data_IF_397693811456
#
_entry.id   IF_397693811456
#
_cell.length_a   1.000
_cell.length_b   1.000
_cell.length_c   1.000
_cell.angle_alpha   90.00
_cell.angle_beta   90.00
_cell.angle_gamma   90.00
#
_symmetry.space_group_name_H-M   'P 1'
#
loop_
_entity.id
_entity.type
_entity.pdbx_description
1 polymer ?
#
# COMPACT_ATOMS: atom_id res chain seq x y z
N UNK A 1 -6.66 35.17 -9.51
CA UNK A 1 -7.33 33.85 -8.79
C UNK A 1 -6.74 33.00 -10.29
N UNK A 2 -6.63 31.71 -10.16
CA UNK A 2 -6.33 30.68 -10.97
C UNK A 2 -7.88 29.51 -10.63
N UNK A 3 -8.39 28.94 -11.96
CA UNK A 3 -8.92 28.43 -11.39
C UNK A 3 -8.95 27.02 -12.15
N UNK A 4 -9.62 25.71 -11.97
CA UNK A 4 -9.20 24.47 -12.37
C UNK A 4 -10.32 23.65 -12.79
N UNK A 5 -10.29 23.27 -14.20
CA UNK A 5 -11.45 22.32 -14.28
C UNK A 5 -10.52 21.05 -14.97
N UNK A 6 -11.47 19.94 -14.22
CA UNK A 6 -10.95 18.53 -14.38
C UNK A 6 -12.07 18.15 -15.22
N UNK A 7 -11.67 17.44 -16.30
CA UNK A 7 -12.38 16.99 -17.60
C UNK A 7 -11.75 15.26 -17.76
N UNK A 8 -12.60 14.64 -17.59
CA UNK A 8 -12.35 12.99 -17.43
C UNK A 8 -13.96 12.32 -18.25
N UNK A 9 -13.68 10.93 -18.81
CA UNK A 9 -14.54 10.21 -19.14
C UNK A 9 -15.32 10.05 -18.04
N UNK A 10 -14.57 9.49 -17.13
CA UNK A 10 -15.38 8.99 -15.85
C UNK A 10 -16.12 9.84 -14.75
N UNK A 11 -16.64 10.02 -14.47
CA UNK A 11 -17.22 11.24 -13.81
C UNK A 11 -16.91 10.58 -12.31
N UNK A 12 -16.77 9.09 -11.90
CA UNK A 12 -16.31 8.79 -10.47
C UNK A 12 -14.80 9.10 -10.03
N UNK A 13 -13.98 9.32 -11.19
CA UNK A 13 -12.69 9.41 -11.65
C UNK A 13 -12.53 10.88 -11.31
N UNK A 14 -13.26 11.86 -12.01
CA UNK A 14 -12.94 13.23 -11.77
C UNK A 14 -13.45 14.18 -10.30
N UNK A 15 -15.12 13.11 -9.79
CA UNK A 15 -15.48 13.26 -8.55
C UNK A 15 -14.24 13.17 -7.48
N UNK A 16 -13.74 11.61 -7.41
CA UNK A 16 -12.58 11.35 -6.64
C UNK A 16 -11.15 12.57 -6.77
N UNK A 17 -10.89 12.51 -7.99
CA UNK A 17 -9.76 13.47 -7.98
C UNK A 17 -10.05 14.95 -7.63
N UNK A 18 -11.62 15.73 -7.87
CA UNK A 18 -11.60 16.99 -7.16
C UNK A 18 -12.01 16.45 -5.34
N UNK A 19 -12.48 15.31 -5.09
CA UNK A 19 -12.54 15.32 -3.17
C UNK A 19 -11.37 15.21 -3.20
N UNK A 20 -10.03 15.15 -3.63
CA UNK A 20 -8.67 15.14 -3.21
C UNK A 20 -8.30 16.81 -3.23
N UNK A 21 -8.15 16.84 -4.29
CA UNK A 21 -8.05 18.75 -4.29
C UNK A 21 -8.57 19.31 -3.42
N UNK A 22 -9.84 19.14 -3.17
CA UNK A 22 -10.62 19.75 -2.13
C UNK A 22 -10.16 20.10 -0.87
N UNK A 23 -9.22 19.24 -0.46
CA UNK A 23 -9.04 19.25 0.80
C UNK A 23 -7.88 20.59 0.71
N UNK A 24 -7.37 20.80 -0.08
CA UNK A 24 -6.14 21.65 -0.55
C UNK A 24 -6.06 23.16 -1.17
N UNK A 25 -7.53 23.66 -1.68
CA UNK A 25 -8.14 24.46 -1.88
C UNK A 25 -8.15 25.94 -1.18
N UNK A 26 -7.48 26.61 -1.51
CA UNK A 26 -7.80 28.45 -0.78
C UNK A 26 -8.98 28.63 -1.93
N UNK A 27 -10.21 28.97 -1.30
CA UNK A 27 -11.27 29.39 -2.50
C UNK A 27 -10.93 31.03 -2.54
N UNK A 28 -10.04 31.68 -1.86
CA UNK A 28 -9.89 33.36 -2.15
C UNK A 28 -8.78 33.12 -3.39
N UNK A 29 -8.12 31.96 -4.19
CA UNK A 29 -7.11 32.10 -4.61
C UNK A 29 -7.36 31.20 -6.19
N UNK A 30 -8.05 29.96 -5.99
CA UNK A 30 -8.51 28.75 -6.82
C UNK A 30 -9.64 28.40 -6.35
N UNK A 31 -10.63 28.00 -7.63
CA UNK A 31 -11.98 27.65 -7.66
C UNK A 31 -11.66 26.09 -8.21
N UNK A 32 -12.58 24.74 -8.45
CA UNK A 32 -12.52 23.67 -8.79
C UNK A 32 -13.76 23.69 -9.60
N UNK A 33 -14.38 22.99 -10.99
CA UNK A 33 -14.83 22.32 -11.56
C UNK A 33 -14.82 21.16 -12.37
N UNK A 34 -15.86 20.49 -12.47
CA UNK A 34 -15.74 18.97 -13.14
C UNK A 34 -16.75 19.49 -13.90
N UNK A 35 -16.68 18.53 -15.13
CA UNK A 35 -17.38 18.01 -16.55
C UNK A 35 -16.56 16.79 -16.64
N UNK A 36 -17.21 16.07 -16.43
CA UNK A 36 -17.09 14.50 -16.74
C UNK A 36 -18.16 13.67 -16.84
N UNK A 37 -18.09 12.58 -17.69
CA UNK A 37 -18.83 11.70 -18.58
C UNK A 37 -19.73 12.36 -19.24
N UNK A 38 -20.99 11.44 -19.76
CA UNK A 38 -21.80 11.78 -20.55
C UNK A 38 -23.12 11.94 -19.71
N UNK A 39 -24.62 12.14 -20.08
CA UNK A 39 -25.36 11.95 -19.49
C UNK A 39 -26.64 10.45 -20.19
N UNK A 40 -25.63 9.45 -20.14
CA UNK A 40 -26.48 7.95 -20.58
C UNK A 40 -26.16 7.62 -19.54
N UNK A 41 -27.42 6.57 -18.67
CA UNK A 41 -27.64 5.86 -17.57
C UNK A 41 -26.74 4.85 -17.79
N UNK A 42 -26.66 4.04 -18.67
CA UNK A 42 -26.35 2.69 -19.32
C UNK A 42 -24.80 3.14 -19.96
N UNK A 43 -24.13 3.79 -20.75
CA UNK A 43 -23.30 3.86 -21.12
C UNK A 43 -22.14 5.69 -20.50
N UNK A 44 -22.60 6.04 -18.73
CA UNK A 44 -21.63 6.94 -18.47
C UNK A 44 -20.61 7.43 -18.62
N UNK A 45 -19.64 6.71 -19.54
CA UNK A 45 -18.42 6.98 -19.81
C UNK A 45 -18.27 7.52 -21.28
N UNK A 46 -17.16 9.28 -21.18
CA UNK A 46 -17.36 9.46 -22.37
C UNK A 46 -17.29 11.32 -22.02
N UNK A 47 -17.13 11.87 -22.92
CA UNK A 47 -17.00 13.74 -22.60
C UNK A 47 -17.84 14.59 -23.69
N UNK A 48 -18.33 15.77 -22.66
CA UNK A 48 -19.30 16.23 -23.63
C UNK A 48 -18.58 17.39 -23.45
N UNK A 49 -18.38 18.26 -24.76
CA UNK A 49 -18.08 19.64 -24.96
C UNK A 49 -19.10 20.38 -24.41
N UNK A 50 -20.14 20.46 -24.31
CA UNK A 50 -21.53 21.67 -23.26
C UNK A 50 -20.96 21.29 -22.20
N UNK A 51 -21.02 20.56 -21.27
CA UNK A 51 -20.33 20.39 -20.46
C UNK A 51 -19.11 21.12 -19.76
N UNK A 52 -18.41 20.89 -20.84
CA UNK A 52 -16.82 21.66 -20.58
C UNK A 52 -17.19 22.88 -20.67
N UNK A 53 -17.60 23.42 -21.98
CA UNK A 53 -17.88 25.05 -21.95
C UNK A 53 -18.89 25.42 -20.75
N UNK A 54 -19.93 25.07 -20.17
CA UNK A 54 -20.66 25.49 -19.15
C UNK A 54 -19.75 25.65 -17.92
N UNK A 55 -19.30 24.57 -17.56
CA UNK A 55 -18.13 24.43 -16.81
C UNK A 55 -17.22 25.58 -16.51
N UNK A 56 -16.31 25.79 -17.88
CA UNK A 56 -15.53 27.03 -17.97
C UNK A 56 -16.06 28.40 -17.62
N UNK A 57 -17.49 28.49 -18.39
CA UNK A 57 -18.14 29.95 -17.68
C UNK A 57 -18.26 29.75 -16.21
N UNK A 58 -19.00 28.94 -16.06
CA UNK A 58 -19.06 29.24 -14.29
C UNK A 58 -18.12 29.58 -13.69
N UNK A 59 -16.79 29.34 -13.92
CA UNK A 59 -15.38 30.06 -13.54
C UNK A 59 -14.67 31.33 -13.96
N UNK A 60 -15.23 31.88 -15.14
CA UNK A 60 -14.92 33.03 -15.94
C UNK A 60 -14.30 34.20 -15.42
N UNK A 61 -14.90 34.16 -13.96
CA UNK A 61 -14.35 35.24 -12.84
C UNK A 61 -12.74 35.26 -12.60
N UNK A 62 -12.23 34.12 -13.17
CA UNK A 62 -10.75 33.98 -13.08
C UNK A 62 -10.05 34.75 -13.89
N UNK A 63 -8.55 34.92 -13.55
CA UNK A 63 -7.93 35.55 -14.32
C UNK A 63 -7.04 34.56 -15.29
N UNK A 64 -7.57 33.30 -14.85
CA UNK A 64 -7.11 32.32 -15.66
C UNK A 64 -7.23 30.77 -15.53
N UNK A 65 -8.16 30.20 -16.59
CA UNK A 65 -8.43 28.69 -16.06
C UNK A 65 -7.93 27.62 -16.94
N UNK A 66 -7.16 26.43 -15.86
CA UNK A 66 -6.52 25.25 -16.49
C UNK A 66 -7.29 24.19 -16.52
N UNK A 67 -7.75 23.98 -17.72
CA UNK A 67 -8.08 22.47 -17.80
C UNK A 67 -6.75 21.20 -17.95
N UNK A 68 -7.59 20.65 -16.99
CA UNK A 68 -7.00 19.14 -16.43
C UNK A 68 -7.33 18.31 -17.27
N UNK A 69 -7.13 17.23 -17.86
CA UNK A 69 -7.30 15.98 -18.80
C UNK A 69 -7.07 14.78 -18.42
N UNK A 70 -8.16 13.49 -18.72
CA UNK A 70 -7.34 12.27 -19.12
C UNK A 70 -6.59 11.76 -20.08
N UNK A 71 -7.63 11.15 -20.80
CA UNK A 71 -7.26 10.51 -22.12
C UNK A 71 -7.25 11.60 -23.17
N UNK A 72 -6.57 10.85 -24.77
CA UNK A 72 -6.72 12.18 -25.63
C UNK A 72 -8.15 12.55 -26.90
N UNK A 73 -9.42 11.76 -26.00
CA UNK A 73 -10.87 12.68 -26.61
C UNK A 73 -11.30 13.81 -25.71
N UNK A 74 -10.42 13.62 -24.26
CA UNK A 74 -11.24 14.75 -23.74
C UNK A 74 -10.64 15.87 -24.12
N UNK A 75 -9.66 16.05 -24.67
CA UNK A 75 -8.83 17.34 -25.51
C UNK A 75 -9.57 17.47 -26.42
N UNK A 76 -10.29 16.60 -27.54
CA UNK A 76 -10.43 17.13 -28.25
C UNK A 76 -12.23 17.79 -28.25
N UNK A 77 -12.85 17.44 -27.30
CA UNK A 77 -13.86 18.01 -26.60
C UNK A 77 -13.62 19.04 -25.90
N UNK A 78 -12.60 19.00 -25.47
CA UNK A 78 -12.08 20.19 -24.56
C UNK A 78 -11.78 21.72 -26.00
N UNK A 79 -11.24 21.48 -26.63
CA UNK A 79 -10.76 22.16 -28.24
C UNK A 79 -12.32 22.37 -28.86
N UNK A 80 -13.34 21.25 -28.99
CA UNK A 80 -14.67 22.01 -29.49
C UNK A 80 -15.36 22.57 -28.44
N UNK A 81 -15.13 22.59 -27.21
CA UNK A 81 -15.66 23.64 -25.97
C UNK A 81 -15.23 24.78 -26.09
N UNK A 82 -13.70 25.25 -26.11
CA UNK A 82 -13.51 26.44 -26.53
C UNK A 82 -13.68 26.98 -28.09
N UNK A 83 -14.11 26.44 -29.22
CA UNK A 83 -14.48 26.92 -30.22
C UNK A 83 -16.19 27.75 -29.81
N UNK A 84 -16.95 26.92 -29.04
CA UNK A 84 -18.20 27.23 -28.46
C UNK A 84 -18.10 28.57 -27.24
N UNK A 85 -16.98 28.64 -26.75
CA UNK A 85 -17.33 29.78 -25.83
C UNK A 85 -16.64 31.27 -26.12
N UNK A 86 -16.77 32.55 -25.35
CA UNK A 86 -16.65 33.17 -25.64
C UNK A 86 -15.57 33.71 -26.38
N UNK A 87 -14.98 34.10 -26.76
CA UNK A 87 -13.49 34.68 -27.22
C UNK A 87 -12.53 35.03 -25.97
N UNK A 88 -13.16 35.61 -24.77
CA UNK A 88 -12.78 36.77 -24.35
C UNK A 88 -12.18 35.89 -23.12
N UNK A 89 -13.20 34.69 -22.85
CA UNK A 89 -13.41 33.50 -22.32
C UNK A 89 -12.57 32.54 -22.40
N UNK A 90 -12.22 32.09 -23.87
CA UNK A 90 -11.59 31.33 -23.99
C UNK A 90 -9.74 31.33 -24.36
N UNK A 91 -9.40 32.99 -24.55
CA UNK A 91 -8.19 33.50 -23.90
C UNK A 91 -7.48 33.16 -23.04
N UNK A 92 -8.54 32.87 -21.82
CA UNK A 92 -7.75 32.66 -20.69
C UNK A 92 -7.95 31.03 -20.05
N UNK A 93 -7.96 30.36 -21.13
CA UNK A 93 -7.84 29.30 -21.03
C UNK A 93 -6.63 28.69 -21.37
N UNK A 94 -5.84 27.66 -20.56
CA UNK A 94 -4.83 26.57 -20.84
C UNK A 94 -5.35 25.41 -20.51
N UNK A 95 -4.95 24.20 -22.00
CA UNK A 95 -5.12 22.69 -21.71
C UNK A 95 -3.43 22.34 -20.93
N UNK A 96 -3.51 21.54 -19.77
CA UNK A 96 -2.39 21.29 -19.22
C UNK A 96 -2.43 19.41 -19.52
N UNK A 97 -1.47 19.01 -19.86
CA UNK A 97 -0.49 17.50 -20.20
C UNK A 97 -0.79 16.54 -19.41
N UNK A 98 -0.20 17.51 -17.92
CA UNK A 98 0.06 16.50 -17.10
C UNK A 98 -1.18 15.74 -16.48
N UNK A 99 -0.91 14.34 -15.90
CA UNK A 99 -1.36 13.29 -15.43
C UNK A 99 -2.57 13.91 -14.67
N UNK A 100 -3.61 13.19 -14.92
CA UNK A 100 -4.84 13.66 -14.32
C UNK A 100 -5.09 14.27 -12.76
N UNK A 101 -4.84 13.07 -11.81
CA UNK A 101 -4.50 13.12 -10.48
C UNK A 101 -2.80 14.02 -9.99
N UNK A 102 -2.12 13.69 -10.33
CA UNK A 102 -0.68 14.38 -9.58
C UNK A 102 -0.36 15.79 -10.02
N UNK A 103 -0.99 15.99 -11.49
CA UNK A 103 -1.36 17.18 -11.94
C UNK A 103 -2.13 18.24 -11.22
N UNK A 104 -3.41 17.76 -11.07
CA UNK A 104 -4.17 18.47 -10.87
C UNK A 104 -3.75 18.86 -9.06
N UNK A 105 -3.65 18.26 -8.37
CA UNK A 105 -3.08 18.38 -6.96
C UNK A 105 -2.07 19.43 -6.64
N UNK A 106 -1.32 19.37 -8.02
CA UNK A 106 0.16 20.16 -7.70
C UNK A 106 -0.41 21.66 -8.60
N UNK A 107 -1.28 21.49 -9.45
CA UNK A 107 -2.31 22.92 -10.14
C UNK A 107 -3.00 23.38 -8.93
N UNK A 108 -3.85 22.31 -7.81
CA UNK A 108 -4.70 23.18 -7.03
C UNK A 108 -3.62 23.81 -6.13
N UNK A 109 -2.47 22.99 -5.51
CA UNK A 109 -1.87 23.52 -4.22
C UNK A 109 -1.14 24.97 -4.84
N UNK A 110 -0.57 24.95 -6.24
CA UNK A 110 0.18 26.62 -6.41
C UNK A 110 -0.82 27.10 -7.06
N UNK A 111 -1.77 27.21 -7.46
CA UNK A 111 -3.23 28.22 -7.69
C UNK A 111 -3.69 28.70 -6.34
N UNK A 112 -3.87 27.37 -5.21
CA UNK A 112 -4.38 27.76 -4.49
C UNK A 112 -3.26 29.00 -3.25
N UNK A 113 -1.78 28.67 -3.11
CA UNK A 113 -1.14 29.78 -2.82
C UNK A 113 -0.56 30.94 -3.11
N UNK A 114 -1.25 31.32 -4.42
CA UNK A 114 -1.22 32.99 -5.22
C UNK A 114 -0.25 32.74 -6.09
N UNK A 115 0.24 31.57 -6.83
CA UNK A 115 1.73 31.80 -7.64
C UNK A 115 0.76 32.19 -9.12
N UNK A 116 1.48 32.61 -9.71
CA UNK A 116 1.31 33.36 -11.22
C UNK A 116 1.06 31.50 -11.98
N UNK A 117 0.36 31.81 -13.63
CA UNK A 117 -0.38 30.75 -14.45
C UNK A 117 0.84 30.07 -14.93
N UNK A 118 2.33 30.40 -14.91
CA UNK A 118 3.25 29.98 -15.98
C UNK A 118 3.85 28.67 -14.71
N UNK A 119 3.86 28.87 -13.27
CA UNK A 119 4.40 28.45 -12.34
C UNK A 119 3.68 27.20 -11.70
N UNK A 120 2.07 27.65 -12.07
CA UNK A 120 0.96 26.44 -12.03
C UNK A 120 1.40 25.04 -12.63
N UNK A 121 1.76 25.61 -14.22
CA UNK A 121 1.41 24.88 -15.05
C UNK A 121 2.62 24.12 -15.29
N UNK A 122 3.74 24.87 -14.79
CA UNK A 122 5.01 24.17 -14.38
C UNK A 122 5.05 23.25 -13.59
N UNK A 123 4.43 23.22 -12.16
CA UNK A 123 4.08 22.02 -10.98
C UNK A 123 3.41 21.15 -11.78
N UNK A 124 2.19 21.59 -12.27
CA UNK A 124 1.41 20.29 -12.51
C UNK A 124 1.95 19.48 -14.04
N UNK A 125 3.11 20.22 -14.64
CA UNK A 125 3.20 19.23 -16.08
C UNK A 125 4.39 18.15 -15.73
N UNK A 126 5.18 18.96 -14.25
CA UNK A 126 6.08 18.32 -13.71
C UNK A 126 5.93 17.29 -12.32
N UNK A 127 4.23 16.97 -12.31
CA UNK A 127 3.80 16.05 -11.43
C UNK A 127 4.11 14.57 -11.55
N UNK A 128 4.40 14.09 -12.88
CA UNK A 128 4.86 13.04 -12.99
C UNK A 128 6.38 12.63 -12.53
N UNK A 129 7.05 13.53 -12.10
CA UNK A 129 8.64 13.26 -11.93
C UNK A 129 8.90 12.33 -10.51
N UNK A 130 8.38 13.38 -9.47
CA UNK A 130 8.46 12.28 -8.27
C UNK A 130 8.03 10.11 -8.62
N UNK A 131 6.91 10.20 -9.16
CA UNK A 131 6.79 8.67 -9.43
C UNK A 131 7.43 8.20 -10.03
N UNK A 132 8.39 8.80 -10.76
CA UNK A 132 9.50 8.44 -11.81
C UNK A 132 10.63 7.79 -11.04
N UNK A 133 11.13 8.82 -10.34
CA UNK A 133 12.12 8.83 -9.65
C UNK A 133 11.80 7.76 -8.30
N UNK A 134 10.79 7.36 -7.77
CA UNK A 134 10.96 6.25 -7.14
C UNK A 134 10.75 5.06 -7.44
N UNK A 135 10.59 5.02 -8.78
CA UNK A 135 10.51 3.66 -9.44
C UNK A 135 11.77 3.40 -10.63
N UNK A 136 12.32 4.22 -9.96
CA UNK A 136 14.17 4.36 -10.33
C UNK A 136 14.05 4.50 -12.03
N UNK A 137 12.91 4.87 -12.78
CA UNK A 137 12.92 5.21 -13.96
C UNK A 137 14.02 6.12 -14.39
N UNK A 138 14.78 5.96 -15.89
CA UNK A 138 15.94 7.11 -15.87
C UNK A 138 15.21 8.33 -16.29
N UNK A 139 15.53 9.13 -15.33
CA UNK A 139 15.06 10.54 -15.83
C UNK A 139 16.39 11.89 -16.61
N UNK A 140 16.67 10.88 -17.69
CA UNK A 140 17.90 11.48 -18.17
C UNK A 140 18.13 12.65 -18.79
N UNK A 141 16.75 13.56 -18.64
CA UNK A 141 16.73 14.91 -19.14
C UNK A 141 16.54 16.19 -18.90
N UNK A 142 16.06 15.70 -17.07
CA UNK A 142 15.53 16.88 -16.16
C UNK A 142 16.47 17.10 -15.06
N UNK A 143 17.70 16.51 -14.84
CA UNK A 143 18.42 16.09 -13.76
C UNK A 143 19.20 17.27 -13.62
N UNK A 144 19.22 18.54 -14.59
CA UNK A 144 19.69 19.96 -14.67
C UNK A 144 19.31 20.70 -13.75
N UNK A 145 18.07 21.01 -13.50
CA UNK A 145 17.05 21.69 -12.35
C UNK A 145 17.01 21.22 -10.98
N UNK A 146 17.81 19.90 -10.91
CA UNK A 146 17.59 19.81 -9.15
C UNK A 146 18.31 19.69 -7.99
N UNK A 147 19.41 19.76 -9.27
CA UNK A 147 20.90 20.21 -8.49
C UNK A 147 21.04 21.69 -8.02
N UNK A 148 20.93 21.68 -6.50
CA UNK A 148 21.06 22.82 -6.25
C UNK A 148 19.97 24.42 -6.19
N UNK A 149 19.08 24.94 -5.79
CA UNK A 149 18.80 26.18 -5.91
C UNK A 149 19.95 27.02 -5.47
N UNK A 150 20.21 28.16 -5.76
CA UNK A 150 21.11 29.10 -6.10
C UNK A 150 21.18 28.91 -3.94
N UNK A 151 22.55 28.53 -3.67
CA UNK A 151 22.75 28.76 -2.09
C UNK A 151 22.03 30.26 -1.60
N UNK A 152 20.83 30.15 -1.51
CA UNK A 152 20.58 31.49 -0.22
C UNK A 152 20.98 31.76 0.77
N UNK A 153 21.98 32.58 1.13
CA UNK A 153 21.98 33.10 2.78
C UNK A 153 20.92 34.18 3.13
N UNK A 154 20.51 33.50 4.64
CA UNK A 154 19.28 33.64 5.14
C UNK A 154 19.25 33.20 6.95
N UNK A 155 18.29 33.51 7.18
CA UNK A 155 17.91 33.00 8.38
C UNK A 155 17.43 31.96 8.61
N UNK A 156 18.05 30.90 8.96
CA UNK A 156 18.18 29.27 9.43
C UNK A 156 16.92 28.63 10.74
N UNK A 157 16.06 27.34 10.27
CA UNK A 157 15.45 26.98 11.46
C UNK A 157 15.16 25.35 10.89
N UNK A 158 16.10 24.87 11.97
CA UNK A 158 15.81 23.72 11.98
C UNK A 158 14.73 22.79 12.85
N UNK A 159 14.06 21.70 12.41
CA UNK A 159 13.25 20.89 12.85
C UNK A 159 13.18 19.49 11.97
N UNK A 160 13.29 18.30 13.56
CA UNK A 160 12.73 16.99 13.46
C UNK A 160 11.23 16.48 12.84
N UNK A 161 11.18 15.94 12.16
CA UNK A 161 9.75 16.10 11.10
C UNK A 161 8.97 14.98 11.88
N UNK A 162 7.89 14.63 13.16
CA UNK A 162 7.57 14.06 13.83
C UNK A 162 6.17 13.27 12.72
N UNK A 163 5.45 14.02 11.83
CA UNK A 163 4.68 13.16 10.97
C UNK A 163 4.67 11.94 11.05
N UNK A 164 3.50 11.48 11.32
CA UNK A 164 4.13 9.42 10.91
C UNK A 164 4.22 8.70 9.46
N UNK A 165 3.82 9.82 8.27
CA UNK A 165 4.32 9.93 7.05
C UNK A 165 4.77 10.79 6.47
N UNK A 166 5.71 11.36 7.16
CA UNK A 166 6.32 12.76 6.55
C UNK A 166 5.66 13.43 6.17
N UNK A 167 6.23 14.66 5.26
CA UNK A 167 5.64 15.95 4.71
C UNK A 167 5.24 15.00 3.23
N UNK A 168 3.81 14.37 3.18
CA UNK A 168 3.21 14.24 2.40
C UNK A 168 2.45 14.93 1.50
N UNK A 169 1.40 14.64 0.67
CA UNK A 169 0.78 16.15 0.09
C UNK A 169 0.16 17.26 1.34
N UNK A 170 -0.54 16.66 1.75
CA UNK A 170 -1.48 17.97 3.14
C UNK A 170 -0.15 17.84 3.76
N UNK A 171 0.82 17.60 4.29
CA UNK A 171 1.45 18.78 5.25
C UNK A 171 2.67 19.45 3.82
N UNK A 172 2.79 18.73 2.97
CA UNK A 172 3.50 20.01 2.15
C UNK A 172 2.62 21.03 1.62
N UNK A 173 1.47 20.50 1.62
CA UNK A 173 0.44 21.78 0.61
C UNK A 173 0.75 22.82 2.06
N UNK A 174 0.12 22.41 3.11
CA UNK A 174 0.19 23.73 4.62
C UNK A 174 1.69 24.38 4.33
N UNK A 175 2.49 23.33 4.10
CA UNK A 175 3.79 24.38 4.14
C UNK A 175 4.20 25.44 3.35
N UNK A 176 3.64 24.95 1.85
CA UNK A 176 2.57 25.59 0.41
C UNK A 176 2.82 26.72 0.99
N UNK A 177 1.42 26.77 1.22
CA UNK A 177 0.43 27.93 1.68
C UNK A 177 0.39 28.87 2.88
N UNK A 178 1.29 28.08 3.58
CA UNK A 178 2.20 28.88 5.04
C UNK A 178 3.34 30.18 4.36
N UNK A 179 4.52 29.13 3.77
CA UNK A 179 5.15 30.18 3.10
C UNK A 179 5.05 31.02 1.91
N UNK A 180 4.34 30.78 1.49
CA UNK A 180 3.65 31.60 0.31
C UNK A 180 3.03 33.47 0.48
N UNK A 181 2.70 32.80 1.66
CA UNK A 181 1.99 34.49 2.46
C UNK A 181 3.18 35.98 2.51
N UNK A 182 4.28 35.28 2.54
CA UNK A 182 5.51 36.08 3.32
C UNK A 182 6.31 36.35 1.54
N UNK A 183 6.97 37.81 1.04
CA UNK A 183 7.80 37.90 0.97
C UNK A 183 9.17 37.46 1.11
N UNK A 184 9.63 36.25 1.19
CA UNK A 184 10.73 35.94 0.89
C UNK A 184 11.36 34.71 0.15
N UNK A 185 12.54 34.47 -0.36
CA UNK A 185 13.07 33.26 -0.96
C UNK A 185 13.40 32.70 0.08
N UNK A 186 13.07 31.12 -0.47
CA UNK A 186 13.20 29.50 0.57
C UNK A 186 13.95 28.70 -0.02
N UNK A 187 14.66 28.36 1.05
CA UNK A 187 15.42 27.21 0.49
C UNK A 187 15.35 25.88 1.51
N UNK A 188 14.82 24.82 1.24
CA UNK A 188 14.79 23.35 2.52
C UNK A 188 15.92 22.35 2.51
N UNK A 189 16.31 21.83 3.29
CA UNK A 189 17.38 21.11 3.01
C UNK A 189 17.11 19.99 3.78
N UNK A 190 17.07 18.92 3.29
CA UNK A 190 17.29 17.21 3.74
C UNK A 190 18.89 16.28 3.88
N UNK A 191 19.23 16.33 4.43
CA UNK A 191 21.21 15.77 4.22
C UNK A 191 21.92 16.89 3.36
N UNK A 192 22.17 16.05 1.80
CA UNK A 192 22.70 16.98 0.54
C UNK A 192 21.78 17.46 -0.27
N UNK A 193 20.68 17.37 -0.40
CA UNK A 193 19.53 17.59 -0.92
C UNK A 193 19.11 19.40 -0.02
N UNK A 194 18.67 20.10 -1.59
CA UNK A 194 18.31 21.31 -1.12
C UNK A 194 17.21 21.39 -2.24
N UNK A 195 15.88 21.87 -1.81
CA UNK A 195 14.40 22.18 -2.80
C UNK A 195 14.24 23.68 -2.55
N UNK A 196 13.03 23.87 -3.31
CA UNK A 196 12.02 25.35 -3.67
C UNK A 196 11.17 24.55 -2.51
N UNK A 197 10.83 24.76 -1.34
CA UNK A 197 9.30 24.66 -0.32
C UNK A 197 8.17 24.95 -0.74
N UNK A 198 8.45 25.85 -1.82
CA UNK A 198 6.80 26.36 -2.70
C UNK A 198 6.87 25.37 -3.75
N UNK A 199 7.55 24.49 -4.06
CA UNK A 199 7.23 23.51 -4.97
C UNK A 199 6.43 22.20 -4.56
N UNK A 200 5.35 21.68 -4.64
CA UNK A 200 5.00 20.36 -4.23
C UNK A 200 5.79 19.30 -4.62
N UNK A 201 5.92 19.32 -5.84
CA UNK A 201 6.77 18.20 -6.52
C UNK A 201 7.74 18.18 -5.88
N UNK A 202 9.26 19.15 -5.46
CA UNK A 202 9.96 18.89 -4.85
C UNK A 202 10.31 18.72 -3.45
N UNK A 203 8.85 19.03 -3.12
CA UNK A 203 9.01 18.08 -1.60
C UNK A 203 8.48 16.80 -1.49
N UNK A 204 7.78 16.06 -2.50
CA UNK A 204 7.86 15.09 -3.17
C UNK A 204 8.79 14.20 -3.37
N UNK A 205 10.00 15.04 -4.02
CA UNK A 205 11.36 14.89 -4.46
C UNK A 205 12.00 14.26 -3.59
N UNK A 206 12.04 15.13 -2.80
CA UNK A 206 13.25 14.73 -1.22
C UNK A 206 12.85 14.15 -0.05
N UNK A 207 11.86 13.19 -0.29
CA UNK A 207 11.30 12.58 0.43
C UNK A 207 11.41 12.22 1.69
N UNK A 208 11.15 13.58 2.89
CA UNK A 208 10.78 13.69 4.20
C UNK A 208 10.06 12.62 5.00
N UNK A 209 10.86 11.82 6.09
CA UNK A 209 10.18 10.82 6.55
C UNK A 209 10.43 11.11 7.94
N UNK A 210 9.32 10.98 8.58
CA UNK A 210 8.96 10.99 9.82
C UNK A 210 10.87 10.19 10.67
N UNK A 211 11.33 11.28 11.80
CA UNK A 211 12.70 11.31 12.26
C UNK A 211 13.66 11.82 11.41
N UNK A 212 13.09 12.67 10.35
CA UNK A 212 14.09 13.57 9.05
C UNK A 212 14.56 14.83 9.89
N UNK A 213 15.45 15.26 9.94
CA UNK A 213 16.36 16.69 10.53
C UNK A 213 16.02 17.24 8.91
N UNK A 214 15.00 18.02 8.73
CA UNK A 214 14.73 19.13 7.91
C UNK A 214 15.28 20.75 8.56
N UNK A 215 15.96 21.85 7.39
CA UNK A 215 16.19 22.95 7.65
C UNK A 215 15.26 24.25 6.47
N UNK A 216 15.21 24.51 7.06
CA UNK A 216 14.73 25.74 5.64
C UNK A 216 15.37 27.01 6.43
N UNK A 217 15.52 27.73 5.14
CA UNK A 217 16.90 28.59 5.20
C UNK A 217 15.21 29.56 4.62
N UNK A 218 15.14 31.26 4.87
CA UNK A 218 14.11 31.94 4.05
C UNK A 218 15.75 33.44 4.02
N UNK A 219 15.51 33.84 2.84
CA UNK A 219 15.84 35.34 2.62
C UNK A 219 15.14 36.39 2.16
N UNK A 220 15.41 37.38 2.68
CA UNK A 220 14.14 38.36 2.15
C UNK A 220 13.94 39.56 3.44
N UNK A 221 12.96 40.62 2.62
CA UNK A 221 12.27 41.79 3.62
C UNK A 221 11.68 40.67 5.03
N UNK A 222 10.67 39.77 4.81
CA UNK A 222 10.03 38.91 5.53
C UNK A 222 10.60 37.56 6.13
N UNK A 223 11.72 37.53 6.12
CA UNK A 223 12.76 36.23 6.53
C UNK A 223 12.17 36.39 8.08
N UNK A 224 11.79 36.98 8.79
CA UNK A 224 11.94 36.45 10.47
C UNK A 224 10.36 36.20 10.66
N UNK A 225 9.56 36.70 10.25
CA UNK A 225 7.80 36.45 10.01
C UNK A 225 8.14 35.06 9.42
N UNK A 226 8.53 34.28 8.36
CA UNK A 226 8.32 33.33 7.11
C UNK A 226 8.76 32.21 8.59
N UNK A 227 10.24 32.40 8.97
CA UNK A 227 10.50 31.35 10.18
C UNK A 227 9.81 31.20 11.21
N UNK A 228 9.35 32.48 11.59
CA UNK A 228 8.28 31.72 12.84
C UNK A 228 6.78 31.15 12.53
N UNK A 229 6.67 31.56 11.10
CA UNK A 229 4.90 30.84 10.69
C UNK A 229 5.64 29.55 10.49
N UNK A 230 6.69 29.04 10.03
CA UNK A 230 7.51 27.92 9.61
C UNK A 230 7.33 26.94 11.11
N UNK A 231 8.02 27.58 12.16
CA UNK A 231 8.17 27.03 13.13
C UNK A 231 7.02 26.62 14.04
N UNK A 232 6.39 27.48 13.70
CA UNK A 232 4.77 27.18 14.15
C UNK A 232 3.63 26.06 13.71
N UNK A 233 4.08 26.22 12.53
CA UNK A 233 3.20 25.03 11.68
C UNK A 233 4.11 23.84 11.50
N UNK A 234 5.22 23.63 11.78
CA UNK A 234 6.11 22.72 12.65
C UNK A 234 5.24 21.70 13.90
N UNK A 235 5.81 23.15 15.06
CA UNK A 235 4.82 22.48 16.08
C UNK A 235 3.52 22.12 15.96
N UNK A 236 2.97 22.75 15.32
CA UNK A 236 1.37 22.39 15.07
C UNK A 236 1.24 21.06 14.05
N UNK A 237 2.41 20.60 13.68
CA UNK A 237 2.71 19.26 12.62
C UNK A 237 1.60 19.18 11.49
N UNK A 238 2.04 20.23 10.74
CA UNK A 238 2.11 20.96 9.12
C UNK A 238 0.35 21.15 8.81
N UNK A 239 -0.28 20.87 9.85
CA UNK A 239 -1.66 20.63 10.07
C UNK A 239 -2.15 19.50 10.11
N UNK A 240 -1.86 18.52 10.80
CA UNK A 240 -2.45 16.94 11.03
C UNK A 240 -2.51 17.32 12.15
N UNK A 241 -2.64 16.42 12.96
CA UNK A 241 -2.99 15.51 13.97
C UNK A 241 -1.46 14.85 14.28
N UNK A 242 -0.35 15.14 14.87
CA UNK A 242 0.32 14.32 15.19
C UNK A 242 0.13 13.54 16.95
N UNK A 243 0.32 11.89 16.44
CA UNK A 243 -0.24 11.43 17.91
C UNK A 243 1.11 12.24 18.88
N UNK A 244 0.12 12.78 20.17
CA UNK A 244 0.86 13.61 20.91
C UNK A 244 2.29 12.71 21.22
N UNK A 245 3.45 13.57 21.85
CA UNK A 245 4.60 12.75 22.21
C UNK A 245 4.69 12.03 23.60
N UNK A 246 4.71 11.02 23.87
CA UNK A 246 4.50 9.92 24.85
C UNK A 246 5.68 10.50 25.53
N UNK A 247 5.78 11.54 26.30
CA UNK A 247 6.65 12.39 26.97
C UNK A 247 5.94 10.84 28.56
N UNK A 248 7.24 10.54 28.54
CA UNK A 248 6.79 9.49 29.85
C UNK A 248 6.29 9.97 31.31
N UNK A 249 4.80 9.44 31.10
CA UNK A 249 4.06 9.82 32.20
C UNK A 249 2.85 8.79 32.09
N UNK A 250 3.17 7.64 32.84
CA UNK A 250 1.93 6.78 33.38
C UNK A 250 1.01 7.20 34.25
N UNK A 251 -0.06 7.55 33.52
CA UNK A 251 -1.63 6.97 34.21
C UNK A 251 -1.79 5.93 34.97
N UNK A 252 -2.59 5.89 35.89
CA UNK A 252 -2.95 4.02 36.35
C UNK A 252 -4.94 4.35 35.99
N UNK A 253 -5.04 3.49 35.40
CA UNK A 253 -6.46 3.22 35.32
C UNK A 253 -6.68 1.10 35.67
N UNK A 254 -8.04 0.96 36.20
CA UNK A 254 -7.89 -0.56 36.35
C UNK A 254 -9.15 -0.70 35.27
N UNK A 255 -8.64 -2.17 34.41
CA UNK A 255 -9.65 -2.38 33.66
C UNK A 255 -9.47 -4.10 33.63
N UNK A 256 -10.92 -4.44 34.03
CA UNK A 256 -10.66 -6.19 34.87
C UNK A 256 -12.68 -6.28 33.60
N UNK A 257 -12.62 -7.15 33.12
CA UNK A 257 -12.92 -8.90 33.03
C UNK A 257 -11.36 -9.43 32.64
N UNK A 258 -11.33 -10.47 33.03
CA UNK A 258 -9.82 -11.45 32.67
C UNK A 258 -10.35 -12.33 31.32
N UNK A 259 -8.86 -12.61 30.81
CA UNK A 259 -9.07 -13.98 30.46
C UNK A 259 -7.62 -14.35 30.45
N UNK A 260 -6.55 -14.57 31.45
CA UNK A 260 -5.82 -15.65 31.02
C UNK A 260 -5.64 -17.13 31.01
N UNK A 261 -5.40 -17.67 29.99
CA UNK A 261 -5.74 -18.74 29.39
C UNK A 261 -4.60 -19.68 30.06
N UNK A 262 -5.39 -20.43 30.70
CA UNK A 262 -4.84 -21.45 31.40
C UNK A 262 -5.25 -23.04 30.85
N UNK A 263 -4.24 -23.32 29.72
CA UNK A 263 -4.23 -24.87 29.42
C UNK A 263 -3.61 -25.65 29.00
N UNK A 264 -3.10 -27.14 28.94
CA UNK A 264 -2.37 -28.13 28.32
C UNK A 264 -1.86 -27.63 26.60
N UNK A 265 -0.47 -27.30 26.72
CA UNK A 265 0.10 -27.68 25.35
C UNK A 265 -0.35 -28.69 23.95
N UNK A 266 -0.68 -28.14 23.20
CA UNK A 266 -1.11 -29.22 22.00
C UNK A 266 0.06 -28.89 21.03
N UNK A 267 0.88 -29.57 21.14
CA UNK A 267 2.02 -29.66 20.02
C UNK A 267 1.79 -29.43 18.37
N UNK A 268 1.99 -28.80 17.23
CA UNK A 268 1.46 -28.81 16.31
C UNK A 268 2.80 -29.16 15.92
N UNK A 269 2.89 -29.94 14.91
CA UNK A 269 4.48 -30.32 14.25
C UNK A 269 3.95 -30.02 12.51
N UNK A 270 4.12 -29.15 11.75
CA UNK A 270 4.12 -29.24 10.61
C UNK A 270 4.96 -30.19 9.68
N UNK A 271 4.93 -30.75 9.04
CA UNK A 271 5.48 -31.65 8.49
C UNK A 271 6.70 -31.42 7.13
N UNK A 272 7.39 -31.28 7.51
CA UNK A 272 8.51 -30.64 5.92
C UNK A 272 8.43 -31.75 4.98
N UNK A 273 7.89 -31.99 4.36
CA UNK A 273 7.82 -32.56 3.07
C UNK A 273 8.96 -32.45 2.23
N UNK A 274 9.93 -33.72 2.45
CA UNK A 274 11.08 -33.50 1.51
C UNK A 274 10.38 -34.60 0.46
N UNK A 275 11.37 -34.37 -0.46
CA UNK A 275 11.13 -34.98 -1.71
C UNK A 275 11.11 -36.52 -1.31
N UNK A 276 10.74 -36.89 -1.47
CA UNK A 276 10.27 -38.94 -1.90
C UNK A 276 10.08 -39.57 -2.82
N UNK A 277 11.39 -39.59 -3.29
CA UNK A 277 11.56 -40.11 -4.80
C UNK A 277 12.13 -41.93 -4.69
N UNK A 278 11.34 -42.79 -5.30
CA UNK A 278 11.75 -44.12 -5.56
C UNK A 278 11.73 -43.68 -7.08
N UNK A 279 12.57 -42.69 -7.57
CA UNK A 279 12.62 -43.49 -9.68
C UNK A 279 13.08 -44.51 -10.24
N UNK A 280 12.67 -44.88 -11.05
CA UNK A 280 13.29 -46.09 -12.22
C UNK A 280 13.74 -44.86 -13.07
N UNK A 281 15.33 -45.35 -13.03
CA UNK A 281 16.18 -44.51 -14.49
C UNK A 281 15.27 -45.41 -15.90
N UNK A 282 14.62 -44.55 -17.27
CA UNK A 282 14.22 -43.20 -16.76
C UNK A 282 13.03 -42.86 -16.67
N UNK A 283 13.23 -41.54 -16.18
CA UNK A 283 11.81 -40.97 -16.05
C UNK A 283 11.36 -41.08 -17.48
N UNK A 284 9.49 -41.53 -16.59
CA UNK A 284 8.59 -41.19 -17.67
C UNK A 284 8.21 -39.68 -17.58
N UNK A 285 8.11 -38.88 -18.37
CA UNK A 285 7.98 -37.58 -18.63
C UNK A 285 6.24 -37.15 -18.71
N UNK A 286 5.23 -38.20 -19.47
CA UNK A 286 4.20 -37.99 -19.71
C UNK A 286 3.07 -38.33 -18.25
N UNK A 287 4.31 -39.39 -17.88
CA UNK A 287 3.43 -39.79 -16.00
C UNK A 287 3.52 -38.76 -15.28
N UNK A 288 4.61 -38.46 -15.03
CA UNK A 288 5.20 -36.84 -14.69
C UNK A 288 4.02 -35.90 -14.29
N UNK A 289 3.90 -35.31 -15.73
CA UNK A 289 2.94 -34.36 -16.40
C UNK A 289 1.72 -34.76 -15.55
N UNK A 290 1.10 -35.96 -16.09
CA UNK A 290 -0.15 -36.29 -15.53
C UNK A 290 -0.29 -36.04 -14.44
N UNK A 291 0.92 -36.76 -13.24
CA UNK A 291 0.50 -36.69 -11.81
C UNK A 291 0.39 -35.42 -10.94
N UNK A 292 1.00 -34.44 -12.29
CA UNK A 292 1.58 -32.90 -11.21
C UNK A 292 0.10 -32.02 -11.73
N UNK A 293 -0.68 -32.59 -13.10
CA UNK A 293 -1.87 -32.02 -13.22
C UNK A 293 -3.15 -32.39 -12.33
N UNK A 294 -2.71 -33.60 -12.45
CA UNK A 294 -3.98 -34.32 -11.04
C UNK A 294 -3.70 -33.88 -9.64
N UNK A 295 -2.56 -33.35 -9.29
CA UNK A 295 -2.43 -33.02 -7.76
C UNK A 295 -2.55 -31.51 -7.90
N UNK A 296 -2.20 -31.00 -8.73
CA UNK A 296 -3.06 -29.53 -8.96
C UNK A 296 -4.71 -29.42 -8.92
N UNK A 297 -5.04 -30.52 -9.75
CA UNK A 297 -6.69 -30.33 -9.99
C UNK A 297 -7.28 -30.42 -8.75
N UNK A 298 -6.51 -31.69 -7.71
CA UNK A 298 -6.96 -32.24 -6.63
C UNK A 298 -6.83 -31.17 -5.34
N UNK A 299 -5.87 -30.37 -5.50
CA UNK A 299 -5.11 -28.58 -4.72
C UNK A 299 -6.57 -27.67 -5.01
N UNK A 300 -6.79 -27.52 -6.00
CA UNK A 300 -7.99 -26.44 -6.44
C UNK A 300 -9.29 -26.85 -5.67
N UNK A 301 -9.59 -28.77 -5.92
CA UNK A 301 -11.01 -29.08 -5.55
C UNK A 301 -10.54 -28.76 -3.67
N UNK A 302 -9.57 -28.69 -2.89
CA UNK A 302 -9.39 -28.71 -1.15
C UNK A 302 -9.82 -27.42 -1.24
N UNK A 303 -9.17 -26.40 -2.01
CA UNK A 303 -9.47 -24.54 -1.35
C UNK A 303 -10.62 -24.36 -2.03
N UNK A 304 -11.48 -24.79 -3.12
CA UNK A 304 -12.33 -24.62 -3.46
C UNK A 304 -13.70 -24.78 -2.02
N UNK A 305 -12.85 -26.11 -1.11
CA UNK A 305 -14.13 -26.68 -0.06
C UNK A 305 -13.21 -25.65 1.12
N UNK A 306 -11.93 -24.80 1.00
CA UNK A 306 -11.82 -24.12 2.03
C UNK A 306 -12.68 -22.67 1.48
N UNK A 307 -12.72 -22.12 0.42
CA UNK A 307 -13.51 -21.02 -0.07
C UNK A 307 -15.09 -20.75 0.92
N UNK A 308 -15.35 -22.37 0.69
CA UNK A 308 -17.07 -22.53 0.82
C UNK A 308 -17.00 -22.76 2.45
N UNK A 309 -15.93 -23.19 3.20
CA UNK A 309 -15.89 -23.16 4.89
C UNK A 309 -16.03 -21.90 5.50
N UNK A 310 -14.89 -21.18 4.70
CA UNK A 310 -14.52 -19.64 5.09
C UNK A 310 -15.63 -19.10 5.09
N UNK A 311 -16.15 -18.84 3.71
CA UNK A 311 -17.25 -17.33 3.55
C UNK A 311 -18.97 -18.34 4.45
N UNK A 312 -18.58 -20.01 4.74
CA UNK A 312 -19.92 -20.19 6.00
C UNK A 312 -18.99 -19.59 7.21
N UNK A 313 -18.58 -19.70 7.62
CA UNK A 313 -17.77 -19.67 9.19
C UNK A 313 -17.59 -18.44 9.87
N UNK A 314 -16.70 -17.91 8.79
CA UNK A 314 -15.97 -16.66 8.95
C UNK A 314 -16.24 -15.42 7.93
N UNK A 315 -16.88 -15.32 7.00
CA UNK A 315 -17.33 -14.33 6.05
C UNK A 315 -16.52 -14.39 4.57
N UNK A 316 -16.99 -13.19 3.85
CA UNK A 316 -16.25 -13.08 2.57
C UNK A 316 -14.95 -12.58 2.37
N UNK A 317 -14.27 -11.89 3.19
CA UNK A 317 -12.98 -11.62 3.42
C UNK A 317 -11.83 -12.72 3.85
N UNK A 318 -12.68 -13.55 4.59
CA UNK A 318 -11.41 -15.06 5.20
C UNK A 318 -11.28 -15.75 3.48
N UNK A 319 -12.55 -15.90 2.88
CA UNK A 319 -12.91 -16.71 1.67
C UNK A 319 -12.26 -16.07 0.36
N UNK A 320 -11.58 -14.34 0.54
CA UNK A 320 -10.74 -14.08 -0.41
C UNK A 320 -9.39 -14.65 -0.75
N UNK A 321 -9.37 -14.58 0.74
CA UNK A 321 -7.62 -15.61 1.07
C UNK A 321 -7.49 -16.59 0.19
N UNK A 322 -8.41 -17.82 0.38
CA UNK A 322 -8.37 -18.93 -0.63
C UNK A 322 -8.82 -18.80 -2.20
N UNK A 323 -9.33 -17.86 -2.41
CA UNK A 323 -9.50 -17.27 -3.70
C UNK A 323 -8.17 -16.64 -4.14
N UNK A 324 -7.44 -15.86 -3.51
CA UNK A 324 -6.22 -15.50 -3.59
C UNK A 324 -5.63 -16.64 -3.99
N UNK A 325 -5.23 -17.65 -2.81
CA UNK A 325 -4.51 -18.87 -3.29
C UNK A 325 -4.61 -19.94 -4.86
N UNK A 326 -6.33 -20.06 -5.25
CA UNK A 326 -6.56 -20.27 -6.23
C UNK A 326 -5.63 -19.66 -7.56
N UNK A 327 -6.34 -18.54 -7.82
CA UNK A 327 -5.93 -17.60 -8.60
C UNK A 327 -4.40 -17.82 -9.14
N UNK A 328 -3.35 -18.17 -7.99
CA UNK A 328 -2.14 -18.42 -7.83
C UNK A 328 -1.65 -19.78 -8.32
N UNK A 329 -2.92 -20.79 -7.79
CA UNK A 329 -2.53 -22.05 -8.42
C UNK A 329 -3.08 -22.11 -9.76
N UNK A 330 -4.24 -21.25 -10.11
CA UNK A 330 -4.57 -21.56 -11.61
C UNK A 330 -3.78 -20.49 -12.64
N UNK A 331 -2.83 -20.23 -12.70
CA UNK A 331 -1.71 -19.34 -13.34
C UNK A 331 -0.95 -20.06 -14.44
N UNK A 332 -1.41 -20.15 -15.46
CA UNK A 332 -0.80 -20.57 -16.80
C UNK A 332 0.95 -20.49 -16.41
N UNK A 333 1.27 -18.98 -16.66
CA UNK A 333 2.83 -19.26 -16.31
C UNK A 333 3.19 -19.82 -15.34
N UNK A 334 3.22 -20.21 -14.36
CA UNK A 334 3.28 -21.29 -13.33
C UNK A 334 3.25 -22.65 -13.72
N UNK A 335 2.41 -23.15 -13.96
CA UNK A 335 1.67 -24.42 -14.54
C UNK A 335 2.50 -24.77 -15.61
N UNK A 336 3.08 -24.04 -16.42
CA UNK A 336 3.82 -23.67 -17.70
C UNK A 336 5.25 -24.27 -17.28
N UNK A 337 5.36 -23.32 -16.58
CA UNK A 337 7.11 -23.44 -15.82
C UNK A 337 7.62 -24.58 -15.33
N UNK A 338 6.88 -25.04 -14.49
CA UNK A 338 6.59 -25.98 -13.93
C UNK A 338 7.29 -27.56 -14.70
N UNK A 339 5.79 -27.82 -15.54
CA UNK A 339 5.78 -28.34 -16.92
C UNK A 339 7.42 -28.61 -17.70
N UNK A 340 7.45 -27.54 -17.88
CA UNK A 340 8.71 -27.24 -18.76
C UNK A 340 10.03 -27.88 -17.70
N UNK A 341 10.37 -27.96 -16.60
CA UNK A 341 11.04 -28.07 -15.70
C UNK A 341 11.28 -29.54 -15.71
N UNK A 342 9.87 -29.92 -15.53
CA UNK A 342 9.77 -31.67 -15.77
C UNK A 342 10.35 -31.88 -17.28
N UNK A 343 10.14 -31.36 -18.43
CA UNK A 343 10.22 -31.73 -19.35
C UNK A 343 12.30 -31.80 -19.74
N UNK A 344 12.50 -30.54 -19.86
CA UNK A 344 13.44 -30.23 -20.17
C UNK A 344 15.25 -30.85 -19.42
N UNK A 345 14.71 -30.23 -17.58
CA UNK A 345 15.55 -30.47 -17.02
C UNK A 345 15.37 -32.08 -16.27
N UNK A 346 14.44 -33.44 -16.98
CA UNK A 346 14.01 -34.10 -16.12
C UNK A 346 14.05 -35.01 -15.19
N UNK A 347 13.46 -33.90 -14.65
CA UNK A 347 12.96 -33.86 -12.99
C UNK A 347 11.67 -34.42 -12.61
N UNK A 348 11.60 -34.83 -11.92
CA UNK A 348 9.83 -35.58 -11.48
C UNK A 348 9.31 -34.21 -11.03
N UNK A 349 7.73 -34.86 -10.85
CA UNK A 349 6.76 -33.69 -10.82
C UNK A 349 6.97 -33.01 -9.43
N UNK A 350 8.03 -33.70 -8.44
CA UNK A 350 7.50 -33.05 -6.68
C UNK A 350 8.99 -32.12 -6.77
N UNK A 351 9.84 -32.73 -7.60
CA UNK A 351 11.29 -31.96 -7.46
C UNK A 351 10.84 -30.24 -8.38
N UNK A 352 10.92 -30.64 -9.61
CA UNK A 352 9.99 -28.88 -10.15
C UNK A 352 8.97 -28.11 -9.50
N UNK A 353 8.11 -29.10 -8.98
CA UNK A 353 6.99 -28.22 -8.66
C UNK A 353 7.74 -27.58 -6.75
N UNK A 354 8.46 -28.32 -6.41
CA UNK A 354 9.45 -28.00 -5.08
C UNK A 354 10.46 -26.87 -5.27
N UNK A 355 11.16 -26.89 -6.41
CA UNK A 355 11.98 -25.78 -6.75
C UNK A 355 11.55 -24.34 -7.35
N UNK A 356 10.04 -24.37 -8.36
CA UNK A 356 9.72 -23.45 -8.89
C UNK A 356 8.93 -22.64 -7.28
N UNK A 357 8.11 -23.32 -7.03
CA UNK A 357 7.52 -22.92 -5.28
C UNK A 357 8.82 -22.50 -4.32
N UNK A 358 9.84 -22.81 -4.43
CA UNK A 358 10.83 -22.40 -3.69
C UNK A 358 11.60 -20.52 -4.00
N UNK A 359 11.89 -20.57 -5.68
CA UNK A 359 12.37 -19.67 -6.07
C UNK A 359 11.16 -18.58 -5.93
N UNK A 360 10.30 -18.69 -6.10
CA UNK A 360 9.37 -17.81 -5.55
C UNK A 360 9.04 -17.38 -4.17
N UNK A 361 9.03 -18.35 -3.48
CA UNK A 361 9.26 -17.89 -2.16
C UNK A 361 10.30 -17.25 -2.05
N UNK A 362 11.45 -17.18 -2.36
CA UNK A 362 12.81 -16.41 -2.32
C UNK A 362 12.42 -15.00 -2.34
N UNK A 363 11.88 -15.02 -3.73
CA UNK A 363 11.12 -13.32 -4.69
C UNK A 363 10.44 -12.88 -3.46
N UNK A 364 9.97 -13.35 -2.92
CA UNK A 364 8.66 -12.77 -1.74
C UNK A 364 9.84 -12.44 -0.58
N UNK A 365 10.55 -12.93 -0.35
CA UNK A 365 12.02 -12.67 1.10
C UNK A 365 12.40 -11.61 0.72
N UNK A 366 12.47 -11.27 -0.58
CA UNK A 366 13.67 -10.41 -0.91
C UNK A 366 12.87 -9.10 -1.18
N UNK A 367 11.40 -8.82 -1.09
CA UNK A 367 10.88 -7.68 -1.47
C UNK A 367 11.50 -6.68 -0.36
N UNK A 368 11.60 -5.49 -0.05
CA UNK A 368 11.31 -4.68 0.36
C UNK A 368 10.63 -3.99 1.74
N UNK A 369 9.05 -4.46 1.28
CA UNK A 369 7.55 -4.15 1.76
C UNK A 369 7.61 -5.53 2.76
N UNK A 370 7.12 -5.09 4.28
CA UNK A 370 7.11 -6.23 5.29
C UNK A 370 6.00 -6.73 5.17
N UNK A 371 4.64 -6.26 4.55
CA UNK A 371 4.09 -6.55 4.41
C UNK A 371 3.44 -8.20 3.47
N UNK A 372 4.31 -7.07 1.98
CA UNK A 372 3.91 -8.42 0.89
C UNK A 372 5.27 -9.49 1.38
N UNK A 373 6.79 -9.51 1.78
CA UNK A 373 7.02 -10.21 2.67
C UNK A 373 6.51 -11.35 2.99
N UNK A 374 5.36 -11.31 4.11
CA UNK A 374 4.80 -11.84 4.93
C UNK A 374 3.51 -13.06 3.85
N UNK A 375 4.05 -13.26 2.86
CA UNK A 375 2.85 -13.29 1.94
C UNK A 375 3.66 -14.53 1.16
N UNK A 376 5.17 -15.08 1.56
CA UNK A 376 5.70 -16.29 1.30
C UNK A 376 5.54 -17.10 1.89
N UNK A 377 4.40 -17.09 3.21
CA UNK A 377 4.50 -18.07 3.89
C UNK A 377 2.98 -19.09 3.11
N UNK A 378 2.40 -18.04 2.32
CA UNK A 378 0.86 -18.51 1.62
C UNK A 378 1.79 -19.27 0.65
N UNK A 379 3.01 -19.18 -0.18
CA UNK A 379 3.25 -19.66 -1.26
C UNK A 379 3.99 -21.28 -0.78
N UNK A 380 4.61 -21.23 0.38
CA UNK A 380 4.83 -22.12 1.09
C UNK A 380 3.51 -23.20 1.48
N UNK A 381 2.64 -22.73 1.77
CA UNK A 381 1.28 -23.75 2.13
C UNK A 381 0.78 -24.09 0.88
N UNK A 382 0.53 -23.66 -0.36
CA UNK A 382 0.44 -24.06 -1.84
C UNK A 382 1.30 -24.96 -1.98
N UNK A 383 2.88 -24.75 -2.24
CA UNK A 383 3.72 -26.05 -2.29
C UNK A 383 3.62 -27.38 -1.30
N UNK A 384 3.24 -27.25 -0.14
CA UNK A 384 2.89 -28.44 0.60
C UNK A 384 1.76 -28.86 0.05
N UNK A 385 1.04 -27.99 0.26
CA UNK A 385 -1.04 -28.72 -0.69
C UNK A 385 -0.48 -29.35 -1.74
N UNK A 386 0.23 -28.97 -2.82
CA UNK A 386 0.22 -30.34 -3.81
C UNK A 386 1.37 -31.13 -3.65
N UNK A 387 1.85 -30.69 -2.92
CA UNK A 387 2.53 -31.66 -2.54
C UNK A 387 2.08 -33.29 -2.04
N UNK A 388 1.27 -32.48 -0.39
CA UNK A 388 0.91 -33.88 -0.32
C UNK A 388 -0.47 -34.64 -1.30
N UNK A 389 -0.26 -34.21 -2.20
CA UNK A 389 -1.17 -35.20 -3.36
C UNK A 389 -0.46 -35.67 -4.31
N UNK A 390 0.79 -35.16 -4.74
CA UNK A 390 1.86 -35.96 -5.46
C UNK A 390 2.34 -36.97 -4.58
N UNK A 391 2.61 -36.86 -3.58
CA UNK A 391 3.24 -38.02 -2.39
C UNK A 391 2.18 -38.88 -1.89
N UNK A 392 0.90 -38.62 -2.68
CA UNK A 392 -0.71 -39.32 -2.22
C UNK A 392 -0.43 -39.75 -0.08
N UNK A 393 0.19 -38.63 -0.01
CA UNK A 393 -0.41 -38.74 1.61
C UNK A 393 -1.05 -37.85 2.38
N UNK A 394 -1.58 -37.96 3.34
CA UNK A 394 -3.05 -37.41 3.89
C UNK A 394 -2.59 -36.37 4.46
N UNK A 395 -2.82 -35.20 5.24
CA UNK A 395 -2.40 -34.37 5.54
C UNK A 395 -2.95 -34.42 6.99
N UNK A 396 -2.36 -34.14 7.97
CA UNK A 396 -2.48 -34.78 9.25
C UNK A 396 -3.62 -33.85 9.60
N UNK A 397 -4.56 -34.49 10.52
CA UNK A 397 -5.42 -33.78 10.83
C UNK A 397 -5.20 -33.75 12.67
N UNK A 398 -4.85 -32.68 13.23
CA UNK A 398 -5.00 -32.81 14.57
C UNK A 398 -5.78 -31.61 15.28
N UNK A 399 -7.20 -32.27 15.89
CA UNK A 399 -7.98 -31.74 16.58
C UNK A 399 -7.17 -32.34 18.16
N UNK A 400 -7.43 -31.22 18.68
CA UNK A 400 -7.32 -31.23 20.54
C UNK A 400 -7.84 -31.98 20.81
N UNK A 401 -8.04 -32.66 21.60
CA UNK A 401 -9.09 -33.85 22.22
C UNK A 401 -10.03 -33.14 23.74
N UNK A 402 -8.86 -32.07 24.02
CA UNK A 402 -9.24 -31.20 25.04
C UNK A 402 -9.17 -29.44 25.14
N UNK A 403 -9.70 -28.86 25.22
CA UNK A 403 -9.27 -27.48 25.53
C UNK A 403 -7.76 -27.14 25.43
N UNK A 404 -6.92 -26.61 24.35
CA UNK A 404 -5.53 -26.50 24.68
C UNK A 404 -5.00 -25.14 24.12
N UNK A 405 -3.70 -25.05 24.01
CA UNK A 405 -2.87 -23.90 23.23
C UNK A 405 -2.35 -24.50 22.56
N UNK A 406 -2.65 -24.38 21.13
CA UNK A 406 -1.20 -25.13 19.99
C UNK A 406 -0.08 -23.97 20.06
N UNK A 407 0.95 -25.13 19.78
CA UNK A 407 2.08 -24.88 19.77
C UNK A 407 2.73 -25.36 18.83
N UNK A 408 3.21 -24.14 17.57
CA UNK A 408 3.81 -24.61 16.68
C UNK A 408 4.94 -23.42 16.40
N UNK A 409 5.99 -23.92 15.44
CA UNK A 409 7.26 -23.63 14.43
C UNK A 409 6.54 -21.91 13.82
N UNK A 410 5.68 -22.66 12.94
CA UNK A 410 4.68 -21.79 12.17
C UNK A 410 3.61 -22.41 12.05
N UNK A 411 2.37 -22.01 11.78
CA UNK A 411 1.14 -22.21 10.70
C UNK A 411 0.78 -22.18 9.95
N UNK A 412 0.04 -22.71 8.78
CA UNK A 412 -0.23 -22.18 7.31
C UNK A 412 -1.86 -22.17 7.55
N UNK A 413 -2.64 -20.99 6.44
CA UNK A 413 -3.54 -20.58 6.44
C UNK A 413 -3.88 -21.93 6.05
N UNK A 414 -4.44 -22.86 5.26
CA UNK A 414 -4.62 -24.31 5.14
C UNK A 414 -4.93 -25.23 6.62
N UNK A 415 -3.96 -25.03 7.38
CA UNK A 415 -4.19 -25.82 8.34
C UNK A 415 -4.90 -25.15 9.60
N UNK A 416 -5.19 -23.59 9.80
CA UNK A 416 -5.85 -23.32 10.43
C UNK A 416 -7.41 -23.21 10.36
N UNK A 417 -7.57 -23.23 8.87
CA UNK A 417 -9.05 -22.88 8.60
C UNK A 417 -9.72 -24.43 8.72
N UNK A 418 -8.56 -25.40 9.13
CA UNK A 418 -8.75 -27.02 9.19
C UNK A 418 -9.36 -27.48 10.91
N UNK A 419 -8.62 -26.44 11.68
CA UNK A 419 -8.85 -26.72 12.95
C UNK A 419 -10.16 -26.05 13.48
N UNK A 420 -10.96 -27.47 14.47
CA UNK A 420 -12.16 -27.31 15.21
C UNK A 420 -11.91 -26.41 16.06
N UNK A 421 -13.05 -24.64 15.89
CA UNK A 421 -12.97 -23.75 16.72
C UNK A 421 -13.03 -24.03 17.85
N UNK A 422 -13.67 -25.61 18.87
CA UNK A 422 -14.24 -25.51 20.02
C UNK A 422 -13.22 -25.83 21.46
N UNK A 423 -12.40 -26.42 20.63
CA UNK A 423 -10.73 -26.59 21.42
C UNK A 423 -9.56 -25.90 21.79
N UNK A 424 -9.59 -25.14 20.76
CA UNK A 424 -8.74 -24.31 20.37
C UNK A 424 -8.64 -23.02 21.18
N UNK A 425 -7.85 -22.81 22.22
CA UNK A 425 -7.77 -22.05 22.91
C UNK A 425 -7.55 -20.93 22.70
N UNK A 426 -5.63 -20.77 22.10
CA UNK A 426 -4.92 -19.75 21.76
C UNK A 426 -3.92 -20.23 20.97
N UNK A 427 -3.01 -19.41 20.25
CA UNK A 427 -1.97 -19.97 19.79
C UNK A 427 -0.76 -18.92 19.87
N UNK A 428 0.42 -19.78 20.40
CA UNK A 428 1.84 -19.94 20.21
C UNK A 428 3.07 -20.53 19.30
N UNK A 429 3.26 -19.23 18.59
CA UNK A 429 4.06 -19.86 17.09
C UNK A 429 5.75 -19.11 17.30
N UNK A 430 6.72 -20.04 17.30
CA UNK A 430 8.37 -19.94 17.61
C UNK A 430 8.62 -18.67 16.32
N UNK A 431 8.10 -18.79 15.37
CA UNK A 431 8.13 -17.98 14.32
C UNK A 431 7.02 -17.49 13.61
N UNK A 432 7.12 -16.76 12.77
CA UNK A 432 5.94 -15.89 11.45
C UNK A 432 5.26 -14.71 12.13
N UNK A 433 4.62 -13.93 11.04
CA UNK A 433 4.43 -12.85 10.66
C UNK A 433 2.86 -12.57 11.48
N UNK A 434 2.69 -11.62 12.59
CA UNK A 434 1.56 -11.37 12.91
C UNK A 434 0.62 -10.58 11.79
N UNK A 435 1.16 -10.10 10.28
CA UNK A 435 0.38 -9.61 9.15
C UNK A 435 0.30 -10.63 8.38
N UNK A 436 0.34 -11.88 8.44
CA UNK A 436 0.40 -13.32 8.28
C UNK A 436 -1.32 -13.89 7.73
N UNK A 437 -1.49 -14.66 6.72
CA UNK A 437 -3.07 -14.71 6.92
C UNK A 437 -3.79 -15.77 7.85
N UNK A 438 -2.90 -16.38 8.08
CA UNK A 438 -2.89 -16.95 9.57
C UNK A 438 -2.87 -16.23 10.70
N UNK A 439 -2.42 -15.24 11.34
CA UNK A 439 -2.75 -14.35 12.17
C UNK A 439 -4.02 -13.67 11.79
N UNK A 440 -4.62 -13.34 10.66
CA UNK A 440 -5.86 -12.86 10.48
C UNK A 440 -7.44 -13.75 9.74
N UNK A 441 -6.84 -15.14 9.92
CA UNK A 441 -7.95 -15.79 10.26
C UNK A 441 -7.90 -16.52 11.94
N UNK A 442 -6.92 -16.66 12.84
CA UNK A 442 -6.70 -16.62 14.17
C UNK A 442 -7.61 -15.69 14.41
N UNK A 443 -7.40 -14.18 13.88
CA UNK A 443 -8.23 -13.00 14.78
C UNK A 443 -9.56 -13.27 14.46
N UNK A 444 -10.31 -13.51 13.55
CA UNK A 444 -11.40 -14.18 12.69
C UNK A 444 -12.22 -15.03 13.68
N UNK A 445 -11.10 -16.10 14.05
CA UNK A 445 -11.61 -17.09 15.13
C UNK A 445 -11.98 -17.03 16.42
N UNK A 446 -11.76 -15.57 16.71
CA UNK A 446 -11.20 -14.85 18.01
C UNK A 446 -9.95 -15.90 18.67
N UNK A 447 -9.47 -16.23 18.44
CA UNK A 447 -8.37 -16.72 19.01
C UNK A 447 -7.07 -16.04 19.31
N UNK A 448 -7.18 -15.86 20.39
CA UNK A 448 -5.06 -15.09 21.04
C UNK A 448 -3.85 -15.52 20.25
N UNK A 449 -3.49 -14.87 19.50
CA UNK A 449 -2.25 -15.51 18.77
C UNK A 449 -1.18 -14.74 19.47
N UNK A 450 0.41 -15.24 19.55
CA UNK A 450 1.02 -14.83 19.76
C UNK A 450 2.28 -15.48 19.12
N UNK A 451 2.96 -14.54 18.11
CA UNK A 451 4.10 -15.07 16.98
C UNK A 451 5.71 -14.39 17.53
N UNK A 452 6.03 -14.96 17.46
CA UNK A 452 7.68 -14.71 17.33
C UNK A 452 8.84 -15.07 18.80
N UNK A 453 7.95 -15.84 19.14
CA UNK A 453 8.07 -16.54 20.89
C UNK A 453 9.54 -17.15 20.43
N UNK A 454 10.14 -17.17 20.01
CA UNK A 454 11.01 -17.98 19.88
C UNK A 454 12.04 -19.75 19.82
N UNK A 455 13.03 -20.40 20.10
CA UNK A 455 12.87 -21.36 19.72
C UNK A 455 12.84 -22.19 20.87
N UNK A 456 12.96 -21.67 21.51
CA UNK A 456 12.56 -22.40 22.67
C UNK A 456 11.54 -22.73 23.28
N UNK A 457 10.45 -21.90 22.41
CA UNK A 457 8.59 -22.48 22.48
C UNK A 457 8.89 -24.05 22.03
N UNK A 458 9.71 -24.41 21.12
CA UNK A 458 9.90 -26.02 20.42
C UNK A 458 9.89 -26.93 21.32
N UNK A 459 10.39 -26.77 22.41
CA UNK A 459 11.06 -27.04 23.50
C UNK A 459 9.88 -28.00 24.71
N UNK A 460 8.82 -27.52 24.49
CA UNK A 460 7.40 -27.65 25.49
C UNK A 460 7.22 -28.93 24.58
N UNK A 461 7.10 -29.52 25.98
CA UNK A 461 6.23 -30.83 26.01
C UNK A 461 4.64 -31.17 25.95
N UNK A 462 4.20 -31.86 24.99
CA UNK A 462 2.78 -31.95 25.24
C UNK A 462 2.03 -32.16 26.25
N UNK A 463 0.80 -31.77 26.68
CA UNK A 463 -0.23 -31.48 27.38
C UNK A 463 0.83 -30.69 28.55
N UNK A 464 1.78 -30.12 28.29
CA UNK A 464 2.42 -29.21 29.75
C UNK A 464 1.65 -28.61 29.68
N UNK A 465 1.32 -27.87 30.94
CA UNK A 465 0.57 -26.46 31.33
C UNK A 465 1.35 -25.29 30.96
N UNK A 466 0.25 -24.47 30.37
CA UNK A 466 0.68 -22.93 29.96
C UNK A 466 -0.44 -22.25 30.41
N UNK A 467 0.63 -20.92 30.76
CA UNK A 467 -0.55 -19.61 31.34
C UNK A 467 -0.22 -18.67 29.48
N UNK A 468 -1.05 -18.46 29.65
CA UNK A 468 -1.09 -17.33 28.56
C UNK A 468 -1.83 -16.05 28.59
N UNK A 469 -1.02 -15.28 28.90
CA UNK A 469 -1.21 -13.58 29.06
C UNK A 469 -1.19 -12.96 28.37
N UNK A 470 -2.41 -11.89 27.31
CA UNK A 470 -3.09 -11.60 26.44
C UNK A 470 -2.25 -10.13 26.79
N UNK A 471 -2.55 -10.03 27.72
CA UNK A 471 -2.42 -7.99 28.26
C UNK A 471 -0.99 -8.05 28.05
N UNK A 472 0.01 -8.85 28.71
CA UNK A 472 1.55 -8.40 28.74
C UNK A 472 2.08 -9.24 27.49
N UNK A 473 1.24 -9.93 26.23
CA UNK A 473 1.83 -10.33 24.80
C UNK A 473 2.89 -11.72 25.59
N UNK A 474 2.42 -12.43 26.52
CA UNK A 474 3.54 -13.31 27.45
C UNK A 474 2.97 -14.46 27.39
N UNK A 475 3.96 -15.59 27.24
CA UNK A 475 3.60 -17.04 27.26
C UNK A 475 4.20 -17.59 28.42
N UNK A 476 3.73 -18.48 29.14
CA UNK A 476 4.61 -18.52 30.64
C UNK A 476 4.17 -20.53 30.63
N UNK A 477 5.19 -21.00 31.26
CA UNK A 477 5.13 -22.49 31.40
C UNK A 477 5.19 -22.40 33.05
N UNK A 478 4.15 -23.14 32.98
CA UNK A 478 3.51 -23.71 34.30
C UNK A 478 3.93 -24.68 34.61
N UNK A 479 4.82 -24.55 36.31
CA UNK A 479 5.12 -25.81 36.77
C UNK A 479 4.02 -26.49 37.10
#
# INVERSE_FOLDING_TARGET
MINIVIVSHSKHLADGVAELASQMINPTHCKLGVAAGIDDENHSIGTDAVKIMSTIESLSDADAIIVMMDLGSAILSTETALELLDPDIAEKVSLCSAPLVEGTLAAVVSASSGAKLETVLEEASSALLPKKEQLGENISNVTENTDAPVKIEGKEAHWTVRNPHGLHVRPASALVDTLSKFKAEYQLIKGNRRINPLSLNQLSLIQVRQGDEITLIASGEQQDEAIAAFLELAKNGFGEEIPAELGNKTLKGTLVPAKVIQAPAFLWHETDLSITENLSSPIDIDTQITLFNQAINDTLDDLKRYVKKAHREMGEHISAIFDGHIMILDDDDLLSSVTDRIKQDKLSAQQSWSDEMQERTQQYRDLTDPYLRARELDLRDLRNQVLYHLQNKTRPSYVPSKPAILIAKEIYPSTLIQVENHKLLAIGLAEGDYRSHSAIIASEMKKPMLVNLGAELLTIKDAQMLKFDIQNSELTITA
#
